data_IF_809259920297
#
_entry.id   IF_809259920297
#
_cell.length_a   1.000
_cell.length_b   1.000
_cell.length_c   1.000
_cell.angle_alpha   90.00
_cell.angle_beta   90.00
_cell.angle_gamma   90.00
#
_symmetry.space_group_name_H-M   'P 1'
#
loop_
_entity.id
_entity.type
_entity.pdbx_description
1 polymer ?
#
# COMPACT_ATOMS: atom_id res chain seq x y z
N UNK A 1 -20.45 -22.16 -0.57
CA UNK A 1 -19.10 -22.06 -1.55
C UNK A 1 -18.69 -21.34 -0.33
N UNK A 2 -17.51 -22.04 0.66
CA UNK A 2 -16.99 -20.51 1.76
C UNK A 2 -15.92 -19.47 0.72
N UNK A 3 -16.61 -18.35 1.18
CA UNK A 3 -16.26 -17.28 0.86
C UNK A 3 -14.77 -16.96 1.13
N UNK A 4 -13.82 -17.41 0.64
CA UNK A 4 -12.57 -16.90 0.95
C UNK A 4 -12.46 -16.07 0.95
N UNK A 5 -11.84 -15.15 2.44
CA UNK A 5 -11.60 -13.66 2.20
C UNK A 5 -10.70 -13.33 1.79
N UNK A 6 -10.24 -12.27 0.36
CA UNK A 6 -8.71 -12.45 -0.24
C UNK A 6 -8.10 -11.93 1.19
N UNK A 7 -6.57 -12.09 1.02
CA UNK A 7 -5.54 -11.64 1.98
C UNK A 7 -4.61 -10.54 1.31
N UNK A 8 -4.18 -9.68 1.78
CA UNK A 8 -3.51 -8.62 1.54
C UNK A 8 -2.18 -8.70 2.90
N UNK A 9 -1.27 -8.32 2.09
CA UNK A 9 0.21 -8.82 2.99
C UNK A 9 0.62 -7.57 2.67
N UNK A 10 1.15 -6.67 3.63
CA UNK A 10 1.73 -5.10 3.78
C UNK A 10 3.52 -5.57 4.08
N UNK A 11 4.26 -4.71 3.48
CA UNK A 11 5.91 -5.13 3.64
C UNK A 11 6.53 -3.72 2.88
N UNK A 12 8.26 -3.39 3.60
CA UNK A 12 8.47 -2.68 3.18
C UNK A 12 9.40 -2.35 4.16
N UNK A 13 10.68 -1.69 4.12
CA UNK A 13 11.51 -0.84 4.85
C UNK A 13 10.61 -0.48 6.25
N UNK A 14 12.11 -0.10 7.22
CA UNK A 14 11.47 0.38 8.49
C UNK A 14 11.13 2.24 8.23
N UNK A 15 9.80 2.19 9.14
CA UNK A 15 9.38 4.25 9.01
C UNK A 15 8.88 4.33 7.80
N UNK A 16 8.67 3.73 6.94
CA UNK A 16 7.76 4.22 5.47
C UNK A 16 6.45 4.22 5.54
N UNK A 17 5.63 4.14 6.97
CA UNK A 17 4.62 4.82 6.93
C UNK A 17 3.50 3.42 6.76
N UNK A 18 4.27 1.82 6.77
CA UNK A 18 3.14 0.80 6.65
C UNK A 18 1.97 0.61 7.38
N UNK A 19 2.07 1.25 9.07
CA UNK A 19 1.24 1.09 10.15
C UNK A 19 -0.59 2.08 10.04
N UNK A 20 0.87 3.26 9.47
CA UNK A 20 -0.39 4.09 9.11
C UNK A 20 -1.08 3.83 7.50
N UNK A 21 -0.90 3.29 6.64
CA UNK A 21 -1.07 3.19 5.55
C UNK A 21 -2.21 1.61 5.92
N UNK A 22 -2.02 1.06 6.70
CA UNK A 22 -3.23 -0.19 7.09
C UNK A 22 -3.86 0.59 7.82
N UNK A 23 -3.74 1.71 8.89
CA UNK A 23 -5.07 1.86 9.92
C UNK A 23 -5.98 3.10 8.44
N UNK A 24 -5.20 4.04 7.77
CA UNK A 24 -6.05 4.80 6.87
C UNK A 24 -6.92 4.00 6.18
N UNK A 25 -6.60 2.34 5.46
CA UNK A 25 -7.31 1.76 4.75
C UNK A 25 -8.21 1.62 5.88
N UNK A 26 -8.26 0.98 6.83
CA UNK A 26 -9.38 0.31 7.83
C UNK A 26 -10.48 1.64 7.93
N UNK A 27 -9.77 3.19 9.01
CA UNK A 27 -10.89 3.86 9.12
C UNK A 27 -11.35 4.28 8.05
N UNK A 28 -10.81 4.34 6.58
CA UNK A 28 -11.51 4.44 5.32
C UNK A 28 -12.61 3.33 5.27
N UNK A 29 -12.38 2.39 5.15
CA UNK A 29 -13.29 0.94 4.72
C UNK A 29 -13.76 -0.24 5.12
N UNK A 30 -13.04 0.19 6.67
CA UNK A 30 -13.19 -1.73 8.01
C UNK A 30 -13.36 -1.25 8.64
N UNK A 31 -13.78 0.23 9.29
CA UNK A 31 -14.60 0.29 10.62
C UNK A 31 -15.86 0.97 10.76
N UNK A 32 -16.88 0.21 11.56
CA UNK A 32 -17.91 0.78 12.10
C UNK A 32 -18.25 1.72 12.86
N UNK A 33 -19.48 2.24 13.02
CA UNK A 33 -19.52 3.21 13.81
C UNK A 33 -19.04 2.85 15.38
N UNK A 34 -19.81 1.33 16.07
CA UNK A 34 -19.29 1.13 16.91
C UNK A 34 -17.91 1.17 17.44
N UNK A 35 -16.81 0.63 16.15
CA UNK A 35 -15.41 0.30 16.30
C UNK A 35 -14.96 1.83 16.65
N UNK A 36 -15.27 2.72 15.77
CA UNK A 36 -14.81 4.01 15.87
C UNK A 36 -14.95 4.81 17.09
N UNK A 37 -15.96 4.15 17.46
CA UNK A 37 -16.26 4.83 19.21
C UNK A 37 -15.70 3.84 20.44
N UNK A 38 -15.53 3.04 19.92
CA UNK A 38 -14.19 2.27 20.83
C UNK A 38 -12.78 2.61 20.87
N UNK A 39 -12.61 2.54 19.75
CA UNK A 39 -11.03 3.65 19.59
C UNK A 39 -11.23 4.51 20.15
N UNK A 40 -11.52 5.39 19.86
CA UNK A 40 -12.04 6.82 20.57
C UNK A 40 -12.25 6.92 21.95
N UNK A 41 -12.90 5.82 22.42
CA UNK A 41 -12.95 5.67 23.91
C UNK A 41 -11.43 5.26 24.75
N UNK A 42 -11.01 4.73 23.75
CA UNK A 42 -9.76 3.99 24.31
C UNK A 42 -8.58 4.88 23.77
N UNK A 43 -9.06 5.84 23.48
CA UNK A 43 -7.69 6.92 23.43
C UNK A 43 -7.14 6.88 22.08
N UNK A 44 -7.05 5.99 20.95
CA UNK A 44 -6.63 5.84 19.72
C UNK A 44 -7.32 6.34 18.64
N UNK A 45 -6.33 8.01 18.82
CA UNK A 45 -6.48 8.95 17.67
C UNK A 45 -5.58 9.40 16.77
N UNK A 46 -5.10 7.90 16.41
CA UNK A 46 -4.38 8.14 15.19
C UNK A 46 -4.10 6.71 14.17
N UNK A 47 -4.20 7.08 12.97
CA UNK A 47 -4.00 5.72 12.07
C UNK A 47 -3.22 4.69 12.30
N UNK A 48 -1.51 4.95 12.61
CA UNK A 48 -0.94 3.85 12.77
C UNK A 48 -0.77 3.19 14.22
N UNK A 49 -1.93 4.06 15.18
CA UNK A 49 -2.39 3.10 16.70
C UNK A 49 -3.54 2.36 16.58
N UNK A 50 -4.34 2.23 15.63
CA UNK A 50 -5.50 1.26 15.00
C UNK A 50 -4.62 0.22 15.07
N UNK A 51 -3.62 -0.31 13.83
CA UNK A 51 -3.19 -1.52 14.05
C UNK A 51 -2.33 -2.14 15.27
N UNK A 52 -1.52 -1.68 15.85
CA UNK A 52 -1.70 -1.77 17.32
C UNK A 52 -2.71 -2.10 18.60
N UNK A 53 -3.50 -1.47 18.31
CA UNK A 53 -4.94 -1.47 18.67
C UNK A 53 -5.55 -3.28 18.49
N UNK A 54 -5.74 -3.18 17.15
CA UNK A 54 -6.15 -4.51 16.58
C UNK A 54 -5.37 -5.76 17.19
N UNK A 55 -3.88 -5.90 17.19
CA UNK A 55 -3.17 -6.72 17.71
C UNK A 55 -2.53 -7.29 18.94
N UNK A 56 -2.85 -6.24 19.75
CA UNK A 56 -3.13 -6.00 21.30
C UNK A 56 -4.41 -6.92 21.51
N UNK A 57 -5.67 -6.48 21.05
CA UNK A 57 -6.91 -7.73 21.25
C UNK A 57 -7.18 -8.64 20.86
N UNK A 58 -5.66 -9.04 20.09
CA UNK A 58 -6.23 -10.11 18.66
C UNK A 58 -7.36 -10.47 18.04
N UNK A 59 -7.42 -9.03 17.31
CA UNK A 59 -8.35 -8.70 16.62
C UNK A 59 -7.74 -8.64 15.17
N UNK A 60 -8.59 -9.58 14.09
CA UNK A 60 -8.62 -9.37 12.75
C UNK A 60 -8.68 -8.22 11.71
N UNK A 61 -8.07 -7.40 11.49
CA UNK A 61 -8.39 -6.07 10.92
C UNK A 61 -8.67 -6.47 9.06
N UNK A 62 -9.82 -5.97 9.07
CA UNK A 62 -10.77 -6.41 7.77
C UNK A 62 -11.16 -5.07 7.09
N UNK A 63 -11.02 -5.13 5.69
CA UNK A 63 -11.43 -3.99 5.36
C UNK A 63 -12.45 -4.41 3.77
N UNK A 64 -12.75 -3.32 3.50
CA UNK A 64 -14.30 -4.08 2.30
C UNK A 64 -13.75 -3.39 0.93
N UNK A 65 -13.38 -3.79 0.39
CA UNK A 65 -12.56 -3.05 -1.72
C UNK A 65 -14.11 -3.57 -2.54
N UNK A 66 -13.89 -2.70 -3.53
CA UNK A 66 -15.27 -3.19 -4.52
C UNK A 66 -15.85 -4.71 -4.94
N UNK A 67 -14.27 -5.52 -5.11
CA UNK A 67 -14.24 -6.74 -5.17
C UNK A 67 -13.85 -7.94 -4.04
N UNK A 68 -14.73 -7.09 -2.98
CA UNK A 68 -14.90 -8.07 -1.79
C UNK A 68 -14.59 -7.70 -0.34
N UNK A 69 -14.78 -8.23 0.56
CA UNK A 69 -13.78 -8.16 2.12
C UNK A 69 -12.59 -8.59 1.84
N UNK A 70 -11.52 -8.23 1.97
CA UNK A 70 -10.03 -8.70 2.32
C UNK A 70 -9.69 -8.12 3.67
N UNK A 71 -8.61 -9.21 4.03
CA UNK A 71 -8.03 -9.17 5.16
C UNK A 71 -6.78 -8.88 5.08
N UNK A 72 -5.98 -7.97 6.35
CA UNK A 72 -4.34 -8.09 6.28
C UNK A 72 -4.08 -9.33 6.74
N UNK A 73 -2.92 -9.63 6.32
CA UNK A 73 -2.23 -11.44 6.92
C UNK A 73 -0.69 -11.06 6.74
N UNK A 74 -0.03 -11.75 7.78
CA UNK A 74 1.56 -11.74 7.57
C UNK A 74 1.55 -13.50 6.93
N UNK A 75 1.75 -12.87 5.67
CA UNK A 75 1.20 -14.46 4.99
C UNK A 75 2.31 -14.56 3.91
N UNK A 76 2.77 -15.90 3.44
CA UNK A 76 3.53 -15.93 2.14
C UNK A 76 2.44 -15.48 1.29
N UNK A 77 1.29 -16.55 1.32
CA UNK A 77 0.63 -16.86 0.23
C UNK A 77 -0.79 -15.70 0.45
N UNK A 78 -0.04 -14.68 0.56
CA UNK A 78 -0.76 -13.37 0.68
C UNK A 78 -1.76 -13.45 -0.92
N UNK A 79 -2.84 -13.02 -1.37
CA UNK A 79 -3.31 -13.14 -2.50
C UNK A 79 -2.73 -11.82 -3.04
N UNK A 80 -2.54 -10.64 -2.25
CA UNK A 80 -1.89 -9.49 -2.83
C UNK A 80 -1.11 -8.89 -2.04
N UNK A 81 0.39 -8.38 -2.30
CA UNK A 81 1.13 -7.79 -1.93
C UNK A 81 1.46 -5.99 -1.88
N UNK A 82 1.18 -5.43 -1.08
CA UNK A 82 1.69 -4.13 -1.01
C UNK A 82 2.46 -3.86 -0.44
N UNK A 83 4.13 -3.49 -1.22
CA UNK A 83 5.04 -2.62 -0.96
C UNK A 83 5.23 -1.13 -0.56
N UNK A 84 5.52 -0.85 0.75
CA UNK A 84 5.77 0.46 0.83
C UNK A 84 7.26 1.46 0.66
N UNK A 85 7.51 2.11 -0.14
CA UNK A 85 8.25 2.50 -0.41
C UNK A 85 8.34 4.37 0.32
N UNK A 86 9.41 4.96 0.57
CA UNK A 86 9.71 6.33 0.99
C UNK A 86 9.54 7.60 0.51
N UNK A 87 9.13 8.42 0.26
CA UNK A 87 9.44 9.45 -0.83
C UNK A 87 10.47 10.47 -0.45
N UNK A 88 10.34 10.78 1.18
CA UNK A 88 11.50 11.51 1.51
C UNK A 88 12.92 10.84 1.10
N UNK A 89 13.07 9.91 0.84
CA UNK A 89 14.66 9.16 0.21
C UNK A 89 15.14 8.99 2.41
N UNK A 90 13.94 8.25 2.52
CA UNK A 90 14.75 7.67 4.03
C UNK A 90 15.92 6.89 3.58
N UNK A 91 17.13 6.89 4.51
CA UNK A 91 18.13 6.12 4.54
C UNK A 91 18.21 4.88 4.11
N UNK A 92 17.06 4.20 4.58
CA UNK A 92 16.71 2.83 4.56
C UNK A 92 16.53 2.36 2.95
N UNK A 93 16.22 2.79 1.87
CA UNK A 93 15.47 2.26 0.70
C UNK A 93 16.61 2.63 0.18
N UNK A 94 17.89 2.67 0.45
CA UNK A 94 19.06 3.13 -0.70
C UNK A 94 20.15 2.54 0.15
N UNK A 95 20.52 1.95 1.15
CA UNK A 95 21.71 1.16 1.87
C UNK A 95 21.81 0.65 0.89
N UNK A 96 23.75 1.48 0.97
CA UNK A 96 25.06 0.45 1.37
C UNK A 96 25.39 -0.70 0.12
N UNK A 97 24.37 -1.37 -0.23
CA UNK A 97 24.66 -2.13 -1.21
C UNK A 97 23.88 -2.17 -2.88
N UNK A 98 23.51 -0.94 -3.47
CA UNK A 98 22.70 -0.72 -4.54
C UNK A 98 21.60 -1.63 -4.68
N UNK A 99 21.13 -2.04 -3.89
CA UNK A 99 19.49 -2.86 -3.88
C UNK A 99 18.58 -2.09 -3.44
N UNK A 100 17.28 -1.87 -3.93
CA UNK A 100 16.30 -1.50 -3.63
C UNK A 100 15.87 -2.45 -2.39
N UNK A 101 15.25 -3.93 -2.71
CA UNK A 101 14.54 -5.01 -2.31
C UNK A 101 15.45 -5.98 -1.64
N UNK A 102 15.54 -6.61 -0.99
CA UNK A 102 16.27 -7.82 -0.46
C UNK A 102 16.08 -9.41 -1.27
N UNK A 103 16.46 -10.23 -1.11
CA UNK A 103 16.50 -11.34 -2.01
C UNK A 103 15.15 -11.83 -1.27
N UNK A 104 14.50 -12.01 -0.19
CA UNK A 104 13.54 -12.69 -0.01
C UNK A 104 12.14 -11.86 0.09
N UNK A 105 12.36 -10.56 0.06
CA UNK A 105 11.43 -10.01 -0.95
C UNK A 105 11.16 -10.59 -2.34
N UNK A 106 12.19 -10.22 -3.33
CA UNK A 106 11.65 -10.56 -4.30
C UNK A 106 11.15 -12.17 -4.77
N UNK A 107 11.89 -12.87 -3.89
CA UNK A 107 11.14 -14.56 -3.78
C UNK A 107 9.79 -13.55 -3.41
N UNK A 108 9.30 -13.39 -2.32
CA UNK A 108 7.83 -12.95 -2.28
C UNK A 108 7.13 -12.38 -3.52
N UNK A 109 7.44 -11.67 -3.94
CA UNK A 109 7.33 -10.90 -4.99
C UNK A 109 6.87 -12.00 -6.41
N UNK A 110 7.66 -12.80 -6.80
CA UNK A 110 7.04 -14.06 -7.71
C UNK A 110 6.14 -15.19 -6.96
N UNK A 111 6.40 -15.06 -6.29
CA UNK A 111 5.33 -16.33 -5.50
C UNK A 111 3.54 -15.85 -5.53
N UNK A 112 3.97 -14.37 -5.29
CA UNK A 112 2.40 -13.21 -4.75
C UNK A 112 1.91 -13.20 -6.25
N UNK A 113 2.55 -12.97 -7.45
CA UNK A 113 2.08 -12.55 -8.41
C UNK A 113 1.68 -11.28 -8.80
N UNK A 114 0.66 -10.92 -7.49
CA UNK A 114 0.23 -9.61 -7.51
C UNK A 114 1.05 -8.42 -6.62
N UNK A 115 1.99 -7.72 -7.64
CA UNK A 115 2.90 -6.70 -6.62
C UNK A 115 2.27 -5.00 -6.70
N UNK A 116 1.78 -4.36 -5.55
CA UNK A 116 1.40 -2.65 -5.61
C UNK A 116 2.71 -2.28 -4.74
N UNK A 117 3.18 -1.45 -5.35
CA UNK A 117 4.56 -0.44 -5.07
C UNK A 117 3.47 1.17 -4.66
N UNK A 118 3.97 1.01 -3.58
CA UNK A 118 3.26 2.90 -3.19
C UNK A 118 4.44 3.57 -2.37
N UNK A 119 4.47 4.59 -3.31
CA UNK A 119 5.32 5.80 -2.99
C UNK A 119 4.77 6.50 -1.69
N UNK A 120 5.20 6.28 -0.55
CA UNK A 120 4.15 6.93 0.84
C UNK A 120 4.93 8.63 0.94
N UNK A 121 4.48 9.39 2.03
CA UNK A 121 4.71 10.35 2.31
C UNK A 121 5.01 11.39 0.96
N UNK A 122 4.02 11.39 -0.32
CA UNK A 122 4.45 12.17 -1.07
C UNK A 122 3.88 13.74 -0.36
N UNK A 123 3.20 13.99 0.53
CA UNK A 123 2.98 15.25 0.90
C UNK A 123 4.03 16.00 1.88
N UNK A 124 4.84 14.95 2.17
CA UNK A 124 6.16 15.64 2.69
C UNK A 124 7.26 16.00 1.61
N UNK A 125 7.19 15.72 0.34
CA UNK A 125 8.14 16.00 -0.70
C UNK A 125 7.09 17.28 -1.60
N UNK A 126 6.01 17.57 -0.54
CA UNK A 126 5.19 18.42 -2.05
C UNK A 126 4.40 17.86 -3.51
N UNK A 127 4.60 16.69 -3.12
CA UNK A 127 3.76 15.78 -4.35
C UNK A 127 5.07 15.98 -5.67
N UNK A 128 6.41 16.23 -5.50
CA UNK A 128 7.21 16.16 -6.40
C UNK A 128 7.46 15.35 -7.22
N UNK A 129 6.88 15.32 -8.43
CA UNK A 129 7.66 13.86 -9.23
C UNK A 129 9.10 13.78 -9.36
N UNK A 130 9.77 14.88 -9.64
CA UNK A 130 11.32 14.30 -9.06
C UNK A 130 11.58 13.01 -8.18
N UNK A 131 11.03 13.81 -6.85
CA UNK A 131 11.61 13.04 -5.72
C UNK A 131 10.93 11.42 -6.15
N UNK A 132 9.30 11.23 -6.48
CA UNK A 132 8.88 10.12 -7.06
C UNK A 132 9.46 8.95 -7.84
N UNK A 133 9.90 10.06 -9.06
CA UNK A 133 10.80 9.24 -9.82
C UNK A 133 12.12 8.68 -9.42
N UNK A 134 12.86 9.01 -8.74
CA UNK A 134 14.10 9.37 -7.54
C UNK A 134 14.17 7.72 -7.03
N UNK A 135 12.75 7.15 -6.22
CA UNK A 135 12.46 6.27 -5.51
C UNK A 135 11.77 5.16 -6.72
N UNK A 136 11.06 5.25 -8.02
CA UNK A 136 10.73 4.16 -8.20
C UNK A 136 11.64 4.01 -9.70
N UNK A 137 12.29 4.92 -10.01
CA UNK A 137 13.19 3.89 -11.48
C UNK A 137 14.00 2.91 -10.54
N UNK A 138 14.77 3.19 -9.56
CA UNK A 138 15.91 1.82 -9.03
C UNK A 138 14.98 0.26 -8.81
N UNK A 139 13.60 0.58 -7.92
CA UNK A 139 12.93 -0.41 -7.44
C UNK A 139 12.66 -0.83 -9.00
N UNK A 140 11.60 -0.12 -10.24
CA UNK A 140 11.25 -1.17 -11.33
C UNK A 140 12.97 -1.58 -11.96
N UNK A 141 13.58 -1.02 -11.80
CA UNK A 141 14.72 -1.76 -12.51
C UNK A 141 15.32 -3.04 -11.58
N UNK A 142 15.44 -3.35 -10.53
CA UNK A 142 15.57 -4.34 -9.75
C UNK A 142 14.72 -5.46 -10.12
N UNK A 143 13.29 -5.06 -9.89
CA UNK A 143 12.28 -5.69 -10.12
C UNK A 143 12.15 -6.68 -11.78
N UNK A 144 12.40 -5.83 -12.45
CA UNK A 144 12.75 -6.14 -14.20
C UNK A 144 14.06 -7.40 -13.94
N UNK A 145 15.58 -6.86 -13.76
CA UNK A 145 16.02 -7.53 -13.18
C UNK A 145 16.08 -9.11 -12.62
N UNK A 146 15.00 -9.25 -11.92
CA UNK A 146 14.60 -10.15 -11.09
C UNK A 146 13.00 -11.59 -11.78
N UNK A 147 13.13 -11.01 -13.14
CA UNK A 147 12.16 -11.53 -13.68
C UNK A 147 10.37 -10.92 -13.29
N UNK A 148 10.31 -10.11 -12.93
CA UNK A 148 9.08 -9.55 -12.80
C UNK A 148 9.01 -8.33 -14.24
N UNK A 149 7.18 -9.08 -14.81
CA UNK A 149 7.03 -8.51 -16.18
C UNK A 149 6.54 -7.11 -15.59
N UNK A 150 6.77 -5.90 -16.38
CA UNK A 150 6.41 -4.82 -15.70
C UNK A 150 5.22 -4.84 -15.89
N UNK A 151 3.97 -5.23 -16.41
CA UNK A 151 2.91 -4.95 -16.46
C UNK A 151 1.96 -5.60 -15.50
N UNK A 152 2.76 -6.14 -14.35
CA UNK A 152 2.25 -6.90 -13.41
C UNK A 152 2.88 -5.75 -11.90
N UNK A 153 3.37 -4.46 -12.33
CA UNK A 153 4.12 -4.05 -11.38
C UNK A 153 3.21 -2.22 -11.69
N UNK A 154 2.23 -2.79 -10.39
CA UNK A 154 1.62 -0.93 -10.22
C UNK A 154 2.18 -0.16 -9.34
N UNK A 155 2.11 0.92 -9.21
CA UNK A 155 3.14 2.20 -8.81
C UNK A 155 2.17 3.47 -8.12
N UNK A 156 1.90 3.50 -7.22
CA UNK A 156 1.01 4.65 -6.75
C UNK A 156 1.56 5.36 -5.83
N UNK A 157 1.82 6.79 -6.12
CA UNK A 157 2.26 7.63 -5.04
C UNK A 157 0.93 8.08 -4.37
N UNK A 158 1.10 7.96 -3.02
CA UNK A 158 -0.02 7.91 -1.89
C UNK A 158 0.58 9.39 -0.75
N UNK A 159 -0.30 9.60 -0.26
CA UNK A 159 -0.30 10.14 1.11
C UNK A 159 -0.98 9.46 2.47
N UNK A 160 -0.65 8.41 2.74
CA UNK A 160 -1.33 7.43 4.19
C UNK A 160 -1.34 8.37 4.98
N UNK A 161 -1.28 9.50 5.30
CA UNK A 161 -1.24 10.26 6.42
C UNK A 161 -2.74 11.50 5.96
N UNK A 162 -2.99 12.07 4.64
CA UNK A 162 -3.92 12.82 4.33
C UNK A 162 -4.76 11.85 3.60
N UNK A 163 -4.66 10.70 3.69
CA UNK A 163 -5.56 9.94 2.42
C UNK A 163 -5.82 10.14 0.89
N UNK A 164 -4.53 10.94 0.52
CA UNK A 164 -4.54 10.99 -1.48
C UNK A 164 -4.39 9.63 -2.12
N UNK A 165 -5.20 9.45 -2.93
CA UNK A 165 -4.83 7.87 -3.81
C UNK A 165 -4.78 6.81 -3.53
N UNK A 166 -5.23 6.87 -1.92
CA UNK A 166 -6.29 5.10 -1.42
C UNK A 166 -7.15 4.88 -2.15
N UNK A 167 -8.21 6.01 -1.74
CA UNK A 167 -9.78 5.66 -2.25
C UNK A 167 -10.06 6.76 -3.91
N UNK A 168 -9.74 7.64 -3.26
CA UNK A 168 -10.50 9.14 -4.30
C UNK A 168 -8.77 9.08 -4.87
N UNK A 169 -8.74 9.75 -6.26
CA UNK A 169 -8.09 10.55 -6.89
C UNK A 169 -7.51 11.62 -6.22
N UNK A 170 -6.06 11.87 -5.82
CA UNK A 170 -5.74 13.20 -5.23
C UNK A 170 -5.48 14.07 -6.79
N UNK A 171 -5.66 15.38 -6.28
CA UNK A 171 -5.68 16.57 -7.56
C UNK A 171 -4.26 17.15 -7.05
N UNK A 172 -3.44 16.59 -6.12
CA UNK A 172 -2.03 16.82 -5.74
C UNK A 172 -0.80 16.45 -6.87
N UNK A 173 -1.11 15.15 -7.92
CA UNK A 173 -0.24 14.71 -8.35
C UNK A 173 -1.17 14.23 -10.03
N UNK A 174 -1.44 15.73 -10.54
CA UNK A 174 -1.43 15.76 -11.60
C UNK A 174 -1.00 15.11 -13.02
N UNK A 175 0.30 14.60 -12.74
CA UNK A 175 1.68 14.08 -13.63
C UNK A 175 1.78 12.39 -12.99
N UNK A 176 0.70 12.20 -12.18
CA UNK A 176 0.49 10.39 -12.21
C UNK A 176 -0.62 10.37 -13.24
N UNK A 177 0.35 9.51 -14.51
CA UNK A 177 -0.46 8.87 -15.37
C UNK A 177 -1.09 7.75 -14.64
N UNK A 178 -2.54 7.12 -14.99
CA UNK A 178 -2.79 6.15 -14.71
C UNK A 178 -2.42 4.83 -15.46
N UNK A 179 -1.91 3.47 -14.99
CA UNK A 179 -1.40 2.72 -16.48
C UNK A 179 -2.46 2.27 -17.33
N UNK A 180 -2.36 1.73 -18.61
CA UNK A 180 -3.45 0.99 -19.42
C UNK A 180 -4.26 -0.07 -19.14
N UNK A 181 -3.83 -0.81 -18.13
CA UNK A 181 -3.99 -1.62 -17.78
C UNK A 181 -5.38 -1.39 -16.54
N UNK A 182 -5.56 -0.20 -15.58
CA UNK A 182 -6.30 0.36 -14.98
C UNK A 182 -7.82 0.12 -15.77
N UNK A 183 -9.15 0.22 -14.77
CA UNK A 183 -10.14 0.10 -15.27
C UNK A 183 -10.17 1.69 -16.17
N UNK A 184 -10.18 1.82 -17.27
CA UNK A 184 -10.60 2.92 -17.69
C UNK A 184 -11.63 3.84 -18.17
N UNK A 185 -11.54 5.36 -17.26
CA UNK A 185 -12.86 5.99 -17.15
C UNK A 185 -13.68 5.80 -15.80
N UNK A 186 -13.26 5.39 -15.10
CA UNK A 186 -13.72 5.19 -13.28
C UNK A 186 -12.51 6.14 -12.92
N UNK A 187 -13.28 6.97 -12.15
CA UNK A 187 -12.90 7.94 -11.50
C UNK A 187 -11.94 7.90 -9.99
N UNK A 188 -11.99 6.73 -9.73
CA UNK A 188 -11.40 5.82 -8.58
C UNK A 188 -9.43 5.21 -9.20
N UNK A 189 -9.34 5.51 -10.91
CA UNK A 189 -8.36 4.57 -11.80
C UNK A 189 -7.03 5.46 -11.70
N UNK A 190 -6.19 4.14 -11.23
CA UNK A 190 -4.92 4.84 -10.22
C UNK A 190 -4.57 5.20 -8.76
N UNK A 191 -5.64 4.69 -8.19
CA UNK A 191 -5.60 4.79 -6.52
C UNK A 191 -5.16 2.97 -5.94
N UNK A 192 -4.88 3.13 -4.83
CA UNK A 192 -4.28 1.65 -4.16
C UNK A 192 -5.71 0.82 -4.21
N UNK A 193 -6.80 1.23 -3.84
CA UNK A 193 -8.36 0.74 -3.93
C UNK A 193 -8.33 0.15 -5.38
N UNK A 194 -8.47 0.61 -6.89
CA UNK A 194 -8.47 0.28 -7.75
C UNK A 194 -8.04 -0.40 -8.31
N UNK A 195 -6.24 -0.95 -7.94
CA UNK A 195 -4.94 -2.25 -7.85
C UNK A 195 -5.89 -3.15 -6.76
N UNK A 196 -6.43 -3.03 -5.56
CA UNK A 196 -6.60 -3.74 -4.90
C UNK A 196 -8.15 -4.74 -5.27
N UNK A 197 -8.97 -3.89 -6.41
CA UNK A 197 -10.22 -4.81 -6.42
C UNK A 197 -10.04 -5.52 -8.20
N UNK A 198 -8.58 -5.29 -8.48
CA UNK A 198 -7.86 -6.74 -9.64
C UNK A 198 -7.32 -8.05 -8.95
N UNK A 199 -7.21 -7.59 -7.21
CA UNK A 199 -7.04 -9.07 -6.65
C UNK A 199 -8.36 -9.88 -6.52
#
# INVERSE_FOLDING_TARGET
MSSHQRTVKVVGPHSTGKKTLMGTMLYMCGLDLRELEQLQKDGIDAYDKIIGYYHKNGLTPVFTAKSGMMRFADSPQADGLIYVLDATGSKDAILHSGQVFTQSECEMFKATGSLILVVNKMDAVDWSREKYEQVVAPAIQQLKSVGLSPEKIQVVPISAKKGDNILERSANSPWHRVAESSPQGDETSGTLFAYLDQI
#
